data_IF_092129517605
#
_entry.id   IF_092129517605
#
_cell.length_a   1.000
_cell.length_b   1.000
_cell.length_c   1.000
_cell.angle_alpha   90.00
_cell.angle_beta   90.00
_cell.angle_gamma   90.00
#
_symmetry.space_group_name_H-M   'P 1'
#
loop_
_entity.id
_entity.type
_entity.pdbx_description
1 polymer ?
#
# COMPACT_ATOMS: atom_id res chain seq x y z
N UNK A 1 1.82 5.73 -20.56
CA UNK A 1 1.68 6.55 -19.22
C UNK A 1 3.38 6.82 -19.05
N UNK A 2 4.09 7.59 -17.75
CA UNK A 2 5.39 6.67 -17.51
C UNK A 2 5.74 7.69 -16.00
N UNK A 3 5.41 6.95 -15.34
CA UNK A 3 6.15 7.48 -13.81
C UNK A 3 7.19 8.24 -13.49
N UNK A 4 7.17 9.14 -13.02
CA UNK A 4 8.35 10.23 -12.68
C UNK A 4 9.19 9.58 -11.72
N UNK A 5 9.28 8.31 -11.43
CA UNK A 5 9.89 7.89 -10.12
C UNK A 5 11.53 8.21 -10.57
N UNK A 6 12.29 8.43 -10.25
CA UNK A 6 13.85 8.56 -10.19
C UNK A 6 14.64 6.93 -9.25
N UNK A 7 14.57 7.00 -7.90
CA UNK A 7 15.18 6.57 -7.00
C UNK A 7 14.42 6.70 -5.81
N UNK A 8 15.18 5.49 -4.91
CA UNK A 8 14.53 5.19 -3.34
C UNK A 8 15.59 6.55 -2.76
N UNK A 9 15.36 6.82 -1.58
CA UNK A 9 16.18 7.31 -0.48
C UNK A 9 15.68 7.65 1.04
N UNK A 10 17.03 7.18 1.75
CA UNK A 10 16.60 6.93 2.89
C UNK A 10 15.92 8.42 3.55
N UNK A 11 14.94 8.06 4.89
CA UNK A 11 14.36 9.52 4.76
C UNK A 11 15.26 10.08 6.32
N UNK A 12 16.77 8.76 6.85
CA UNK A 12 17.34 9.71 7.73
C UNK A 12 18.83 10.04 7.11
N UNK A 13 19.35 9.54 6.25
CA UNK A 13 20.58 9.06 6.49
C UNK A 13 21.49 9.97 4.45
N UNK A 14 19.66 9.79 3.67
CA UNK A 14 20.12 10.52 2.42
C UNK A 14 20.46 9.33 1.50
N UNK A 15 20.95 8.39 1.90
CA UNK A 15 21.43 7.36 0.91
C UNK A 15 20.42 7.09 -0.04
N UNK A 16 20.81 7.19 -1.21
CA UNK A 16 20.01 6.49 -2.48
C UNK A 16 20.11 5.24 -2.78
N UNK A 17 18.78 4.48 -3.53
CA UNK A 17 18.94 3.44 -3.73
C UNK A 17 18.29 3.29 -5.27
N UNK A 18 18.49 2.20 -6.32
CA UNK A 18 17.97 1.87 -7.03
C UNK A 18 16.00 1.53 -6.74
N UNK A 19 15.51 2.02 -7.91
CA UNK A 19 14.15 1.87 -7.58
C UNK A 19 13.58 0.68 -8.67
N UNK A 20 14.38 0.34 -9.44
CA UNK A 20 14.11 -1.10 -9.78
C UNK A 20 15.23 -2.03 -9.11
N UNK A 21 15.06 -2.32 -8.42
CA UNK A 21 15.21 -3.56 -6.94
C UNK A 21 14.39 -3.40 -6.24
N UNK A 22 14.23 -4.97 -5.61
CA UNK A 22 13.67 -5.42 -4.33
C UNK A 22 14.25 -4.61 -2.97
N UNK A 23 14.38 -3.26 -2.65
CA UNK A 23 14.49 -2.45 -1.41
C UNK A 23 13.63 -2.71 -0.06
N UNK A 24 13.74 -3.47 1.06
CA UNK A 24 12.90 -3.16 2.03
C UNK A 24 13.35 -1.88 3.02
N UNK A 25 13.98 -1.95 3.87
CA UNK A 25 15.55 -0.58 4.50
C UNK A 25 16.18 -0.37 3.67
N UNK A 26 17.10 1.20 4.46
CA UNK A 26 17.70 1.23 4.07
C UNK A 26 19.13 0.45 5.07
N UNK A 27 20.07 0.32 3.89
CA UNK A 27 20.90 -0.86 4.33
C UNK A 27 21.69 -0.51 4.84
N UNK A 28 22.36 0.90 5.29
CA UNK A 28 23.56 1.81 5.73
C UNK A 28 22.85 2.09 7.07
N UNK A 29 21.31 1.79 8.02
CA UNK A 29 21.19 2.52 9.14
C UNK A 29 19.78 2.09 9.40
N UNK A 30 18.94 0.80 8.36
CA UNK A 30 17.89 0.32 9.16
C UNK A 30 16.57 1.62 8.93
N UNK A 31 16.98 2.89 7.91
CA UNK A 31 15.93 3.72 8.84
C UNK A 31 14.81 3.32 7.29
N UNK A 32 13.63 4.11 6.89
CA UNK A 32 12.94 3.69 5.69
C UNK A 32 13.10 4.48 4.91
N UNK A 33 13.19 3.83 3.96
CA UNK A 33 13.21 4.45 1.97
C UNK A 33 12.01 4.76 1.76
N UNK A 34 12.37 6.37 0.49
CA UNK A 34 10.91 6.52 0.13
C UNK A 34 11.17 6.62 -1.25
N UNK A 35 10.08 6.65 -2.09
CA UNK A 35 10.43 6.59 -3.88
C UNK A 35 10.66 8.65 -3.67
N UNK A 36 11.64 9.00 -4.96
CA UNK A 36 11.81 10.03 -5.27
C UNK A 36 11.21 10.17 -6.37
N UNK A 37 10.86 11.39 -6.72
CA UNK A 37 10.52 11.81 -8.19
C UNK A 37 11.35 12.71 -9.11
N UNK A 38 11.18 12.87 -10.28
CA UNK A 38 11.64 14.24 -10.95
C UNK A 38 10.51 15.40 -11.12
N UNK A 39 10.27 15.93 -10.25
CA UNK A 39 9.20 17.05 -9.28
C UNK A 39 9.34 18.19 -10.46
N UNK A 40 10.66 18.34 -10.96
CA UNK A 40 11.07 19.52 -11.97
C UNK A 40 10.16 19.07 -13.22
N UNK A 41 10.24 17.89 -13.61
CA UNK A 41 9.66 17.73 -15.05
C UNK A 41 8.41 17.34 -14.75
N UNK A 42 7.83 16.57 -13.43
CA UNK A 42 6.54 16.30 -13.58
C UNK A 42 5.48 17.94 -13.44
N UNK A 43 6.38 18.66 -13.45
CA UNK A 43 5.16 19.82 -13.14
C UNK A 43 5.09 20.57 -13.87
N UNK A 44 5.60 20.59 -14.59
CA UNK A 44 5.49 20.86 -16.36
C UNK A 44 4.64 20.07 -17.01
N UNK A 45 4.73 18.71 -17.07
CA UNK A 45 3.55 17.93 -18.00
C UNK A 45 2.62 17.14 -17.43
N UNK A 46 2.43 17.08 -16.12
CA UNK A 46 2.10 16.60 -15.45
C UNK A 46 0.70 17.68 -14.65
N UNK A 47 -0.81 18.07 -15.54
CA UNK A 47 -1.62 18.75 -15.39
C UNK A 47 -2.64 18.44 -15.11
N UNK A 48 -3.61 19.16 -14.07
CA UNK A 48 -4.68 18.55 -14.10
C UNK A 48 -5.89 18.46 -15.32
N UNK A 49 -5.91 18.90 -16.07
CA UNK A 49 -6.25 18.95 -17.61
C UNK A 49 -5.87 16.79 -17.95
N UNK A 50 -4.66 16.21 -17.82
CA UNK A 50 -4.82 14.99 -18.34
C UNK A 50 -5.57 14.02 -17.14
N UNK A 51 -5.89 14.49 -16.35
CA UNK A 51 -6.86 13.71 -15.24
C UNK A 51 -7.84 13.65 -15.29
N UNK A 52 -8.48 14.58 -16.47
CA UNK A 52 -9.92 14.84 -16.55
C UNK A 52 -10.68 13.47 -17.37
N UNK A 53 -9.93 12.72 -18.47
CA UNK A 53 -10.91 11.24 -19.10
C UNK A 53 -10.08 10.34 -18.20
N UNK A 54 -9.35 10.26 -16.99
CA UNK A 54 -9.24 9.11 -16.89
C UNK A 54 -10.57 8.48 -15.59
N UNK A 55 -10.40 7.26 -15.13
CA UNK A 55 -10.63 6.21 -14.58
C UNK A 55 -10.49 6.90 -12.56
N UNK A 56 -11.61 6.88 -12.47
CA UNK A 56 -11.94 7.48 -10.86
C UNK A 56 -11.32 6.11 -9.95
N UNK A 57 -9.98 6.04 -9.92
CA UNK A 57 -9.43 5.54 -8.85
C UNK A 57 -8.19 5.98 -8.35
N UNK A 58 -7.02 5.63 -7.67
CA UNK A 58 -5.89 6.42 -7.19
C UNK A 58 -4.99 6.08 -8.34
N UNK A 59 -4.97 5.02 -9.25
CA UNK A 59 -3.72 5.08 -10.65
C UNK A 59 -4.27 6.09 -11.51
N UNK A 60 -5.25 6.63 -11.60
CA UNK A 60 -5.37 8.25 -12.22
C UNK A 60 -4.28 9.07 -12.41
N UNK A 61 -3.62 9.19 -10.92
CA UNK A 61 -2.11 10.07 -10.96
C UNK A 61 -0.99 9.03 -10.83
N UNK A 62 -1.12 8.11 -12.04
CA UNK A 62 0.36 7.26 -12.72
C UNK A 62 1.64 7.46 -12.47
N UNK A 63 1.82 9.26 -13.27
CA UNK A 63 2.93 9.47 -13.20
C UNK A 63 3.53 9.83 -11.56
N UNK A 64 2.81 9.89 -10.56
CA UNK A 64 3.64 9.63 -9.13
C UNK A 64 3.71 8.68 -8.76
N UNK A 65 3.38 7.36 -9.47
CA UNK A 65 3.11 5.88 -8.65
C UNK A 65 4.73 5.15 -8.97
N UNK A 66 4.36 4.46 -8.02
CA UNK A 66 6.23 3.58 -8.02
C UNK A 66 6.94 2.86 -8.81
N UNK A 67 5.91 2.59 -9.48
CA UNK A 67 5.56 1.72 -10.87
C UNK A 67 6.23 2.32 -11.89
N UNK A 68 7.25 1.63 -13.07
CA UNK A 68 7.27 2.05 -14.10
C UNK A 68 6.32 1.42 -15.41
N UNK A 69 6.12 0.71 -15.04
CA UNK A 69 4.81 0.47 -16.38
C UNK A 69 3.38 -0.05 -15.89
N UNK A 70 2.60 0.61 -16.73
CA UNK A 70 1.23 0.52 -16.41
C UNK A 70 0.44 -1.11 -16.37
N UNK A 71 1.09 -1.60 -17.16
CA UNK A 71 0.57 -3.56 -17.35
C UNK A 71 1.11 -3.85 -16.00
N UNK A 72 1.61 -3.42 -15.09
CA UNK A 72 2.40 -4.01 -13.07
C UNK A 72 1.26 -3.49 -12.35
N UNK A 73 0.42 -2.86 -13.03
CA UNK A 73 -1.15 -2.30 -11.97
C UNK A 73 -1.66 -3.51 -11.45
N UNK A 74 -1.89 -3.58 -10.36
CA UNK A 74 -2.82 -4.68 -9.73
C UNK A 74 -4.05 -4.10 -8.79
N UNK A 75 -5.21 -3.55 -9.73
CA UNK A 75 -5.90 -2.92 -8.72
C UNK A 75 -7.26 -3.74 -8.57
N UNK A 76 -8.01 -3.07 -7.01
CA UNK A 76 -9.19 -3.62 -7.20
C UNK A 76 -10.53 -2.33 -7.82
N UNK A 77 -10.10 -1.45 -8.05
CA UNK A 77 -10.65 -0.36 -8.42
C UNK A 77 -10.59 0.95 -7.27
N UNK A 78 -9.56 0.68 -6.21
CA UNK A 78 -9.33 1.38 -5.11
C UNK A 78 -9.42 2.95 -5.30
N UNK A 79 -9.87 3.85 -4.43
CA UNK A 79 -9.39 5.24 -4.20
C UNK A 79 -10.44 5.93 -5.40
N UNK A 80 -10.35 7.22 -5.26
CA UNK A 80 -11.42 8.05 -5.61
C UNK A 80 -12.86 7.80 -4.57
N UNK A 81 -12.91 7.59 -3.51
CA UNK A 81 -13.53 7.70 -2.56
C UNK A 81 -13.92 8.69 -2.48
N UNK A 82 -15.79 9.09 -1.65
CA UNK A 82 -16.47 10.37 -1.91
C UNK A 82 -16.10 10.90 -0.73
N UNK A 83 -15.78 12.27 -0.64
CA UNK A 83 -16.24 13.34 0.47
C UNK A 83 -17.46 13.80 1.04
N UNK A 84 -18.22 13.76 1.99
CA UNK A 84 -19.30 13.81 2.15
C UNK A 84 -19.24 15.50 3.21
N UNK A 85 -20.18 16.41 2.89
CA UNK A 85 -20.03 17.76 3.46
C UNK A 85 -20.71 17.19 5.19
N UNK A 86 -20.44 16.89 6.43
CA UNK A 86 -21.29 16.68 7.51
C UNK A 86 -21.62 17.37 8.20
N UNK A 87 -22.76 18.49 7.86
CA UNK A 87 -23.07 19.93 8.44
C UNK A 87 -24.05 19.45 9.91
N UNK A 88 -24.52 18.74 9.69
CA UNK A 88 -24.88 18.14 11.49
C UNK A 88 -24.02 18.15 12.44
N UNK A 89 -23.33 17.33 12.18
CA UNK A 89 -21.89 17.09 12.77
C UNK A 89 -21.32 18.36 13.39
N UNK A 90 -21.05 19.44 12.19
CA UNK A 90 -20.09 20.56 11.75
C UNK A 90 -20.88 21.46 13.13
N UNK A 91 -22.14 21.78 12.80
CA UNK A 91 -23.46 22.63 13.83
C UNK A 91 -23.17 22.37 15.30
N UNK A 92 -22.68 20.74 15.82
CA UNK A 92 -22.72 20.76 17.19
C UNK A 92 -21.28 20.65 17.36
N UNK A 93 -19.90 20.52 16.83
CA UNK A 93 -18.84 21.08 17.28
C UNK A 93 -18.16 22.73 17.27
N UNK A 94 -18.98 23.28 16.30
CA UNK A 94 -18.61 25.15 16.16
C UNK A 94 -18.09 24.83 14.42
N UNK A 95 -17.89 23.95 13.61
CA UNK A 95 -17.50 23.65 12.67
C UNK A 95 -18.39 24.11 11.23
N UNK A 96 -18.33 25.16 10.67
CA UNK A 96 -18.99 25.88 9.58
C UNK A 96 -18.61 24.95 8.31
N UNK A 97 -17.78 23.90 8.19
CA UNK A 97 -17.24 23.36 6.91
C UNK A 97 -15.99 22.02 7.33
N UNK A 98 -17.23 21.28 7.80
CA UNK A 98 -16.60 19.93 8.35
C UNK A 98 -17.28 18.83 6.92
N UNK A 99 -16.09 18.05 6.44
CA UNK A 99 -16.25 17.14 5.35
C UNK A 99 -15.70 15.90 5.98
N UNK A 100 -15.71 14.71 5.28
CA UNK A 100 -15.52 13.26 5.98
C UNK A 100 -15.09 12.54 4.67
N UNK A 101 -13.69 12.60 4.57
CA UNK A 101 -13.52 11.54 3.28
C UNK A 101 -13.81 9.68 3.53
N UNK A 102 -14.64 9.51 3.08
CA UNK A 102 -14.86 7.79 3.53
C UNK A 102 -14.07 6.90 2.76
N UNK A 103 -13.09 6.18 3.40
CA UNK A 103 -11.84 5.36 2.95
C UNK A 103 -12.91 3.93 3.30
N UNK A 104 -13.84 3.74 3.79
CA UNK A 104 -14.73 2.93 4.30
C UNK A 104 -15.04 2.20 3.12
N UNK A 105 -15.39 2.87 1.88
CA UNK A 105 -15.94 2.45 0.44
C UNK A 105 -14.84 1.46 -0.10
N UNK A 106 -13.34 1.25 0.08
CA UNK A 106 -12.66 0.64 -0.60
C UNK A 106 -12.98 -0.57 -0.97
N UNK A 107 -12.52 -0.72 -2.19
CA UNK A 107 -12.82 -2.45 -2.33
C UNK A 107 -12.54 -3.93 -1.09
N UNK A 108 -11.44 -3.07 -0.02
CA UNK A 108 -11.31 -4.26 0.99
C UNK A 108 -11.66 -3.21 2.16
N UNK A 109 -12.74 -3.12 2.15
CA UNK A 109 -13.53 -1.83 3.48
C UNK A 109 -12.42 -1.02 4.18
N UNK A 110 -11.38 -0.15 3.62
CA UNK A 110 -10.93 0.18 4.39
C UNK A 110 -9.60 0.94 3.58
N UNK A 111 -8.66 1.71 4.08
CA UNK A 111 -7.56 2.58 3.07
C UNK A 111 -6.32 1.93 3.10
N UNK A 112 -6.61 0.54 3.40
CA UNK A 112 -5.20 0.06 3.36
C UNK A 112 -5.31 -0.53 2.02
N UNK A 113 -6.31 -0.64 1.07
CA UNK A 113 -6.45 -1.16 -0.43
C UNK A 113 -5.40 -0.32 -1.06
N UNK A 114 -5.50 1.32 -0.79
CA UNK A 114 -4.36 2.17 -1.42
C UNK A 114 -3.01 1.43 -1.41
N UNK A 115 -2.76 1.40 -0.54
CA UNK A 115 -1.38 1.49 0.24
C UNK A 115 -0.75 -0.23 -0.37
N UNK A 116 -1.61 -0.90 -0.42
CA UNK A 116 -1.25 -2.69 -0.52
C UNK A 116 -1.63 -2.64 -2.34
N UNK A 117 -2.51 -2.23 -3.03
CA UNK A 117 -2.24 -1.98 -4.15
C UNK A 117 -1.14 -1.27 -4.83
N UNK A 118 -0.43 -0.60 -4.21
CA UNK A 118 0.58 -0.09 -5.01
C UNK A 118 1.51 -0.87 -4.84
N UNK A 119 2.07 -1.22 -3.19
CA UNK A 119 2.98 -2.24 -3.34
C UNK A 119 2.95 -3.70 -3.45
N UNK A 120 2.22 -4.09 -3.79
CA UNK A 120 1.57 -5.53 -4.48
C UNK A 120 1.99 -5.29 -6.10
N UNK A 121 1.64 -4.17 -7.01
CA UNK A 121 2.09 -3.38 -8.15
C UNK A 121 3.26 -3.37 -7.90
N UNK A 122 4.07 -3.12 -7.34
CA UNK A 122 5.41 -2.93 -7.18
C UNK A 122 6.25 -4.25 -7.49
N UNK A 123 5.86 -5.23 -6.31
CA UNK A 123 6.44 -6.29 -5.87
C UNK A 123 6.11 -7.28 -7.76
N UNK A 124 5.04 -6.84 -7.94
CA UNK A 124 4.81 -7.72 -9.45
C UNK A 124 5.91 -7.10 -10.30
N UNK A 125 6.01 -5.73 -10.64
CA UNK A 125 6.97 -5.41 -11.48
C UNK A 125 8.51 -5.94 -11.31
N UNK A 126 8.62 -5.92 -9.70
CA UNK A 126 10.33 -6.77 -9.64
C UNK A 126 9.98 -8.02 -9.66
N UNK A 127 9.48 -8.42 -10.24
CA UNK A 127 9.05 -10.06 -10.58
C UNK A 127 8.99 -10.99 -8.99
N UNK A 128 8.74 -10.07 -7.94
CA UNK A 128 8.47 -11.23 -6.54
C UNK A 128 7.43 -11.83 -6.56
N UNK A 129 7.56 -12.88 -6.40
CA UNK A 129 6.45 -14.13 -6.16
C UNK A 129 5.63 -14.58 -5.00
N UNK A 130 6.60 -14.21 -3.42
CA UNK A 130 6.13 -14.52 -1.81
C UNK A 130 5.91 -13.34 -1.65
N UNK A 131 5.01 -13.03 -0.55
CA UNK A 131 4.49 -11.53 0.10
C UNK A 131 4.87 -12.08 1.55
N UNK A 132 4.74 -11.21 2.50
CA UNK A 132 4.56 -11.33 3.92
C UNK A 132 4.03 -10.36 4.50
N UNK A 133 3.58 -10.49 5.55
CA UNK A 133 2.90 -9.64 6.56
C UNK A 133 2.56 -9.97 7.87
N UNK A 134 3.20 -9.65 9.15
CA UNK A 134 3.02 -9.54 10.40
C UNK A 134 1.81 -8.64 10.27
N UNK A 135 0.39 -9.24 10.77
CA UNK A 135 -1.26 -8.82 10.92
C UNK A 135 -2.15 -9.46 11.69
N UNK A 136 -2.89 -8.34 12.62
CA UNK A 136 -4.32 -8.85 12.78
C UNK A 136 -5.17 -7.91 12.29
N UNK A 137 -4.92 -7.49 11.27
CA UNK A 137 -6.02 -6.13 11.03
C UNK A 137 -6.20 -6.11 9.45
N UNK A 138 -6.90 -5.26 9.12
CA UNK A 138 -7.82 -4.97 8.12
C UNK A 138 -6.01 -4.78 6.89
N UNK A 139 -5.06 -4.92 6.96
CA UNK A 139 -3.76 -5.07 5.87
C UNK A 139 -3.57 -6.27 5.39
N UNK A 140 -3.96 -7.28 6.01
CA UNK A 140 -3.60 -9.07 5.95
C UNK A 140 -4.49 -9.06 4.88
N UNK A 141 -5.97 -9.21 5.39
CA UNK A 141 -6.98 -9.49 3.73
C UNK A 141 -6.84 -8.52 2.95
N UNK A 142 -7.07 -7.31 2.77
CA UNK A 142 -6.39 -6.63 1.72
C UNK A 142 -5.71 -7.01 1.13
N UNK A 143 -4.06 -7.41 1.83
CA UNK A 143 -2.68 -7.86 1.40
C UNK A 143 -2.47 -9.36 0.09
N UNK A 144 -3.78 -10.26 0.89
CA UNK A 144 -4.09 -11.31 0.28
C UNK A 144 -4.97 -11.03 -0.94
N UNK A 145 -6.07 -10.20 -1.00
CA UNK A 145 -7.11 -10.15 -1.84
C UNK A 145 -6.13 -8.90 -2.84
N UNK A 146 -5.12 -8.63 -2.95
CA UNK A 146 -4.24 -8.07 -3.95
C UNK A 146 -3.41 -9.02 -4.72
N UNK A 147 -2.44 -10.03 -3.42
CA UNK A 147 -1.47 -10.83 -4.39
C UNK A 147 -2.15 -11.39 -4.83
N UNK A 148 -3.70 -11.90 -4.76
CA UNK A 148 -4.04 -13.19 -5.07
C UNK A 148 -5.15 -12.22 -6.72
N UNK A 149 -5.33 -11.28 -6.54
CA UNK A 149 -5.32 -10.50 -7.97
C UNK A 149 -4.56 -10.97 -8.93
N UNK A 150 -2.78 -10.36 -8.10
CA UNK A 150 -1.55 -10.56 -8.82
C UNK A 150 -1.14 -11.78 -9.48
N UNK A 151 -1.51 -12.89 -8.86
CA UNK A 151 -1.22 -14.31 -9.05
C UNK A 151 -0.11 -14.16 -7.85
N UNK A 152 0.14 -13.84 -6.71
CA UNK A 152 1.35 -13.63 -6.17
C UNK A 152 0.61 -14.46 -4.55
N UNK A 153 1.64 -15.07 -4.50
CA UNK A 153 1.41 -15.96 -2.83
C UNK A 153 1.37 -15.01 -1.41
N UNK A 154 0.63 -15.25 -1.08
CA UNK A 154 0.42 -14.40 0.34
C UNK A 154 0.49 -15.06 2.02
N UNK A 155 1.71 -14.31 2.61
CA UNK A 155 2.02 -15.26 3.51
C UNK A 155 1.11 -14.22 5.10
N UNK A 156 0.51 -14.66 5.42
CA UNK A 156 0.16 -13.79 7.21
C UNK A 156 0.51 -14.60 7.63
N UNK A 157 1.04 -13.64 9.03
CA UNK A 157 1.51 -14.38 10.60
C UNK A 157 0.12 -13.46 11.48
N UNK A 158 -0.61 -13.96 11.82
CA UNK A 158 -1.57 -13.32 12.69
C UNK A 158 -1.85 -14.17 14.15
N UNK A 159 -1.95 -13.26 15.04
CA UNK A 159 -2.34 -13.93 16.45
C UNK A 159 -3.82 -14.52 16.16
N UNK A 160 -3.94 -15.53 16.88
CA UNK A 160 -5.05 -16.60 17.26
C UNK A 160 -6.36 -15.87 17.70
N UNK A 161 -6.41 -14.76 18.40
CA UNK A 161 -6.92 -13.67 19.32
C UNK A 161 -7.59 -12.65 18.36
N UNK A 162 -6.68 -12.14 17.02
CA UNK A 162 -7.56 -11.74 16.31
C UNK A 162 -8.79 -11.96 15.69
N UNK A 163 -9.38 -10.46 15.11
CA UNK A 163 -10.61 -10.81 15.05
C UNK A 163 -11.06 -11.83 13.45
N UNK A 164 -12.21 -12.69 13.75
CA UNK A 164 -13.03 -13.25 12.62
C UNK A 164 -12.76 -13.10 11.53
N UNK A 165 -13.00 -11.71 11.36
CA UNK A 165 -13.40 -11.13 10.28
C UNK A 165 -11.90 -11.19 9.30
N UNK A 166 -11.02 -10.65 9.85
CA UNK A 166 -9.55 -10.54 9.49
C UNK A 166 -9.10 -11.96 8.79
N UNK A 167 -9.43 -12.89 9.87
CA UNK A 167 -9.10 -14.54 9.73
C UNK A 167 -9.78 -14.71 8.57
N UNK A 168 -11.04 -14.80 8.38
CA UNK A 168 -11.93 -14.59 7.19
C UNK A 168 -11.20 -14.25 5.89
N UNK A 169 -11.28 -12.82 6.20
CA UNK A 169 -10.64 -12.28 5.02
C UNK A 169 -9.37 -12.83 4.27
N UNK A 170 -8.86 -13.01 4.83
CA UNK A 170 -7.01 -13.74 4.20
C UNK A 170 -7.76 -14.97 3.71
N UNK A 171 -8.13 -16.01 4.31
CA UNK A 171 -8.78 -17.25 3.86
C UNK A 171 -9.88 -16.90 2.44
N UNK A 172 -10.37 -16.46 2.04
CA UNK A 172 -11.77 -16.14 1.32
C UNK A 172 -10.80 -15.69 0.21
N UNK A 173 -9.70 -14.70 0.44
CA UNK A 173 -8.48 -14.41 -0.81
C UNK A 173 -7.67 -15.57 -0.93
N UNK A 174 -7.98 -16.89 -0.30
CA UNK A 174 -6.72 -17.54 -0.91
C UNK A 174 -5.16 -17.65 -0.38
N UNK A 175 -5.03 -16.36 0.59
CA UNK A 175 -4.17 -16.46 1.60
C UNK A 175 -3.54 -17.16 2.18
N UNK A 176 -2.11 -17.63 2.68
CA UNK A 176 -1.90 -18.71 3.59
C UNK A 176 -1.60 -18.04 4.67
N UNK A 177 -2.84 -18.36 5.82
CA UNK A 177 -3.30 -18.01 6.80
C UNK A 177 -2.19 -18.55 8.33
N UNK A 178 -1.46 -18.38 8.68
CA UNK A 178 -0.53 -18.66 9.70
C UNK A 178 -1.20 -18.28 11.08
N UNK A 179 -1.67 -19.00 12.13
CA UNK A 179 -2.00 -18.62 13.34
C UNK A 179 -1.26 -18.82 14.34
N UNK A 180 -0.87 -17.96 15.39
CA UNK A 180 0.04 -17.81 16.09
C UNK A 180 0.08 -17.67 17.40
N UNK A 181 -0.24 -18.84 18.00
CA UNK A 181 -0.49 -18.66 19.57
C UNK A 181 0.54 -17.52 20.18
N UNK A 182 0.41 -16.44 20.24
CA UNK A 182 1.21 -15.36 21.09
C UNK A 182 0.67 -13.74 20.21
N UNK A 183 1.50 -12.57 21.07
CA UNK A 183 0.85 -11.48 20.78
C UNK A 183 1.52 -11.14 19.00
N UNK A 184 1.04 -10.06 18.52
CA UNK A 184 1.09 -9.74 17.61
C UNK A 184 2.77 -9.59 16.99
N UNK A 185 3.40 -9.16 18.50
CA UNK A 185 5.22 -9.02 17.98
C UNK A 185 5.58 -10.70 18.08
N UNK A 186 5.37 -11.39 18.41
CA UNK A 186 5.77 -12.68 18.52
C UNK A 186 5.58 -13.39 16.79
N UNK A 187 3.88 -12.85 16.51
CA UNK A 187 3.85 -13.27 14.30
C UNK A 187 4.90 -12.23 14.16
N UNK A 188 5.67 -11.19 14.27
CA UNK A 188 6.56 -10.16 13.79
C UNK A 188 7.54 -11.46 13.45
N UNK A 189 8.01 -12.02 15.42
CA UNK A 189 9.47 -12.32 15.09
C UNK A 189 9.57 -13.70 14.14
N UNK A 190 8.16 -14.45 14.19
CA UNK A 190 7.67 -15.51 13.10
C UNK A 190 7.50 -15.24 11.86
N UNK A 191 7.23 -14.68 11.37
CA UNK A 191 7.19 -14.05 10.27
C UNK A 191 8.86 -13.29 9.64
N UNK A 192 9.65 -12.90 9.95
CA UNK A 192 10.77 -12.47 10.21
C UNK A 192 11.80 -13.82 9.43
N UNK A 193 11.86 -14.75 10.48
CA UNK A 193 12.35 -15.88 10.52
C UNK A 193 12.12 -16.86 8.91
N UNK A 194 10.48 -16.71 8.65
CA UNK A 194 9.95 -17.70 7.29
C UNK A 194 10.45 -17.07 6.31
N UNK A 195 10.31 -15.59 6.37
CA UNK A 195 10.33 -14.42 5.21
C UNK A 195 12.06 -14.98 4.53
N UNK A 196 13.21 -15.50 5.74
CA UNK A 196 14.41 -15.57 4.84
C UNK A 196 14.36 -17.20 4.49
N UNK A 197 13.47 -18.21 4.95
CA UNK A 197 13.97 -19.37 4.95
C UNK A 197 13.08 -19.85 3.48
N UNK A 198 11.50 -18.71 3.33
CA UNK A 198 10.75 -18.93 2.53
C UNK A 198 10.82 -17.85 1.01
N UNK A 199 12.02 -17.33 0.98
CA UNK A 199 12.13 -15.86 -0.04
C UNK A 199 10.78 -15.14 -0.08
N UNK A 200 10.27 -14.53 1.22
CA UNK A 200 9.15 -13.70 1.32
C UNK A 200 9.47 -12.56 0.80
N UNK A 201 9.07 -11.77 0.67
CA UNK A 201 9.27 -9.95 0.32
C UNK A 201 7.85 -9.66 1.41
N UNK A 202 8.43 -8.79 3.03
CA UNK A 202 7.77 -8.35 3.79
C UNK A 202 7.27 -6.84 3.41
N UNK A 203 5.81 -6.96 2.97
CA UNK A 203 5.10 -5.37 2.20
C UNK A 203 4.21 -5.00 3.73
N UNK A 204 4.18 -5.59 5.04
CA UNK A 204 4.48 -4.75 6.00
C UNK A 204 5.01 -3.23 6.12
N UNK A 205 3.58 -2.52 7.14
CA UNK A 205 4.03 -1.03 7.23
C UNK A 205 5.52 -0.63 7.57
N UNK A 206 5.97 -0.03 7.08
CA UNK A 206 7.46 0.39 6.58
C UNK A 206 8.46 -0.37 7.04
N UNK A 207 8.36 -1.99 6.26
CA UNK A 207 9.24 -2.49 5.69
C UNK A 207 9.40 -2.44 4.31
N UNK A 208 8.55 -2.16 4.02
CA UNK A 208 8.66 -1.64 2.47
C UNK A 208 8.65 -0.05 2.01
N UNK A 209 8.80 1.03 0.92
CA UNK A 209 8.59 1.72 0.63
C UNK A 209 7.74 2.91 -0.21
N UNK A 210 6.75 1.15 -0.77
CA UNK A 210 5.72 1.82 -1.63
C UNK A 210 4.48 1.51 -1.23
N UNK A 211 3.75 1.20 -0.27
CA UNK A 211 2.75 1.74 0.36
C UNK A 211 2.22 3.14 0.69
N UNK A 212 3.39 3.84 1.26
CA UNK A 212 2.84 5.19 1.36
C UNK A 212 2.39 6.01 0.16
N UNK A 213 2.83 5.47 -0.76
CA UNK A 213 2.74 5.71 -2.29
C UNK A 213 0.93 5.81 -2.49
N UNK A 214 0.33 4.92 -2.48
CA UNK A 214 -1.22 4.72 -2.14
C UNK A 214 -1.26 5.39 -1.65
N UNK A 215 -1.22 5.46 -0.39
CA UNK A 215 -1.92 6.35 0.68
C UNK A 215 -1.88 7.99 0.29
N UNK A 216 -0.48 8.23 -0.27
CA UNK A 216 -0.81 9.91 -0.88
C UNK A 216 -1.78 10.36 -1.74
N UNK A 217 -1.86 9.40 -2.73
CA UNK A 217 -3.30 9.80 -3.49
C UNK A 217 -4.34 10.49 -2.72
N UNK A 218 -4.77 9.95 -1.21
CA UNK A 218 -5.67 10.52 -0.61
C UNK A 218 -5.74 12.28 -0.28
N UNK A 219 -4.43 12.42 -0.04
CA UNK A 219 -4.00 13.88 -0.25
C UNK A 219 -3.87 14.63 -1.88
N UNK A 220 -4.30 13.67 -3.30
CA UNK A 220 -4.72 14.33 -3.96
C UNK A 220 -5.74 14.36 -4.64
N UNK A 221 -6.68 13.50 -4.10
CA UNK A 221 -8.17 13.82 -4.05
C UNK A 221 -8.99 15.15 -3.05
N UNK A 222 -8.29 15.09 -2.03
CA UNK A 222 -8.88 16.03 -1.42
C UNK A 222 -8.28 17.67 -1.53
#
# INVERSE_FOLDING_TARGET
MRSYLTNLECTYCGETFSADEPMRLCDKCGKVLYPRYDISTASKNFTRDLLRDRAPNMWRYFEMMPIREESNIVTLGEGFTPIFETKALGAKIGSNALFLKDEGLNPTASFKARGLSAAVSKAKELGLKKLTMPSAGNAAGAMASYAARAGLEAFVFMPQDAPEANQKEVIVSGGNLNLIDGLISDAGIISRGKAAEMDLFDVSTLQEPYRVEGKKTMGYEI
#
